data_IF_289750462433
#
_entry.id   IF_289750462433
#
_cell.length_a   1.000
_cell.length_b   1.000
_cell.length_c   1.000
_cell.angle_alpha   90.00
_cell.angle_beta   90.00
_cell.angle_gamma   90.00
#
_symmetry.space_group_name_H-M   'P 1'
#
loop_
_entity.id
_entity.type
_entity.pdbx_description
1 polymer ?
#
# COMPACT_ATOMS: atom_id res chain seq x y z
N UNK A 1 10.31 9.92 -14.98
CA UNK A 1 8.89 8.47 -14.68
C UNK A 1 8.15 9.90 -13.55
N UNK A 2 6.93 9.48 -13.41
CA UNK A 2 5.68 10.39 -12.50
C UNK A 2 6.01 10.05 -11.07
N UNK A 3 6.08 10.69 -10.22
CA UNK A 3 5.84 10.26 -9.13
C UNK A 3 4.44 9.59 -8.76
N UNK A 4 4.69 8.88 -7.90
CA UNK A 4 2.77 8.55 -7.06
C UNK A 4 2.71 8.66 -5.85
N UNK A 5 1.31 9.07 -6.11
CA UNK A 5 0.93 9.27 -4.76
C UNK A 5 -0.57 8.06 -4.03
N UNK A 6 -0.27 7.86 -3.14
CA UNK A 6 -1.48 7.39 -2.07
C UNK A 6 -1.86 8.24 -0.92
N UNK A 7 -3.38 8.44 -0.98
CA UNK A 7 -3.80 9.24 -0.34
C UNK A 7 -4.72 8.50 0.80
N UNK A 8 -4.25 8.15 1.95
CA UNK A 8 -4.86 7.27 2.87
C UNK A 8 -6.48 7.53 3.06
N UNK A 9 -6.52 9.05 3.66
CA UNK A 9 -7.45 10.26 3.99
C UNK A 9 -7.21 11.75 3.26
N UNK A 10 -7.69 12.79 3.49
CA UNK A 10 -7.40 13.99 3.42
C UNK A 10 -6.68 14.11 4.57
N UNK A 11 -5.34 14.78 3.74
CA UNK A 11 -4.33 15.24 4.77
C UNK A 11 -3.33 14.21 5.39
N UNK A 12 -3.54 13.13 4.90
CA UNK A 12 -2.61 11.89 4.92
C UNK A 12 -2.19 10.94 3.55
N UNK A 13 -0.95 11.69 3.22
CA UNK A 13 -0.73 11.13 2.25
C UNK A 13 0.64 10.19 1.93
N UNK A 14 1.45 9.78 1.09
CA UNK A 14 2.39 9.30 0.82
C UNK A 14 2.87 9.35 -0.81
N UNK A 15 3.77 9.56 -0.93
CA UNK A 15 3.99 10.20 -2.22
C UNK A 15 5.35 9.38 -2.44
N UNK A 16 5.60 8.57 -3.66
CA UNK A 16 6.77 7.81 -3.91
C UNK A 16 7.28 7.69 -5.15
N UNK A 17 8.61 7.49 -5.49
CA UNK A 17 8.71 7.40 -7.39
C UNK A 17 7.69 6.47 -7.59
N UNK A 18 7.58 6.14 -9.00
CA UNK A 18 6.61 5.53 -10.15
C UNK A 18 6.82 4.14 -9.80
N UNK A 19 7.71 3.81 -9.90
CA UNK A 19 8.65 2.29 -9.73
C UNK A 19 8.06 1.79 -8.25
N UNK A 20 8.09 2.68 -7.59
CA UNK A 20 7.98 1.67 -6.14
C UNK A 20 6.41 1.85 -5.62
N UNK A 21 5.85 3.03 -6.17
CA UNK A 21 4.18 3.05 -6.26
C UNK A 21 3.58 2.01 -7.29
N UNK A 22 4.12 1.41 -8.32
CA UNK A 22 3.28 0.41 -9.04
C UNK A 22 4.00 -0.93 -8.12
N UNK A 23 5.33 -0.83 -7.53
CA UNK A 23 5.42 -2.48 -6.55
C UNK A 23 4.93 -2.57 -5.35
N UNK A 24 4.29 -1.01 -5.25
CA UNK A 24 2.94 -1.15 -3.84
C UNK A 24 1.77 -1.70 -4.60
N UNK A 25 1.09 -1.59 -5.49
CA UNK A 25 -0.05 -1.89 -5.72
C UNK A 25 0.13 -2.84 -6.45
N UNK A 26 1.05 -3.52 -7.33
CA UNK A 26 1.06 -4.85 -7.58
C UNK A 26 1.28 -5.90 -6.36
N UNK A 27 2.14 -5.89 -5.26
CA UNK A 27 1.91 -6.46 -3.86
C UNK A 27 0.64 -6.57 -3.49
N UNK A 28 -0.49 -5.58 -3.75
CA UNK A 28 -2.35 -5.74 -3.19
C UNK A 28 -2.67 -6.55 -4.10
N UNK A 29 -2.20 -6.22 -5.63
CA UNK A 29 -3.59 -7.09 -6.75
C UNK A 29 -3.35 -8.45 -6.88
N UNK A 30 -2.37 -9.07 -6.24
CA UNK A 30 -2.12 -10.70 -5.92
C UNK A 30 -2.76 -11.02 -4.48
N UNK A 31 -3.04 -10.09 -4.14
CA UNK A 31 -3.37 -10.89 -2.30
C UNK A 31 -4.80 -10.30 -2.02
N UNK A 32 -5.87 -9.27 -2.74
CA UNK A 32 -6.49 -9.04 -2.84
C UNK A 32 -7.85 -9.85 -3.38
N UNK A 33 -8.89 -9.73 -1.70
CA UNK A 33 -9.90 -11.11 -2.16
C UNK A 33 -10.83 -10.24 -3.01
N UNK A 34 -11.40 -8.99 -2.71
CA UNK A 34 -12.05 -8.25 -3.67
C UNK A 34 -11.22 -7.66 -5.34
N UNK A 35 -12.03 -9.34 -5.84
CA UNK A 35 -11.21 -8.81 -7.69
C UNK A 35 -11.84 -7.12 -8.25
N UNK A 36 -13.15 -6.64 -8.05
CA UNK A 36 -13.18 -5.75 -8.00
C UNK A 36 -11.96 -4.90 -7.94
N UNK A 37 -12.05 -4.53 -6.43
CA UNK A 37 -10.43 -3.68 -6.24
C UNK A 37 -9.34 -4.07 -6.69
N UNK A 38 -9.28 -5.10 -6.83
CA UNK A 38 -7.59 -5.49 -7.50
C UNK A 38 -7.60 -5.29 -8.99
N UNK A 39 -8.55 -5.29 -9.84
CA UNK A 39 -8.93 -4.97 -11.12
C UNK A 39 -8.79 -3.47 -11.30
N UNK A 40 -9.27 -2.45 -10.35
CA UNK A 40 -9.44 -1.79 -10.62
C UNK A 40 -7.37 -0.37 -10.39
N UNK A 41 -7.13 -1.25 -9.18
CA UNK A 41 -5.64 -1.15 -8.70
C UNK A 41 -4.86 -1.92 -10.39
N UNK A 42 -5.18 -2.67 -10.95
CA UNK A 42 -4.33 -3.08 -11.90
C UNK A 42 -4.55 -1.79 -13.38
N UNK A 43 -5.63 -1.13 -13.67
CA UNK A 43 -5.84 -0.02 -14.01
C UNK A 43 -4.73 1.04 -14.00
N UNK A 44 -5.10 1.65 -12.52
CA UNK A 44 -3.90 2.33 -12.24
C UNK A 44 -2.52 2.35 -12.68
N UNK A 45 -1.98 0.79 -12.32
CA UNK A 45 -1.14 0.45 -13.06
C UNK A 45 -0.34 0.26 -14.38
N UNK A 46 -1.29 -0.09 -15.13
CA UNK A 46 -1.47 -0.41 -16.44
C UNK A 46 -1.36 0.59 -17.29
N UNK A 47 -1.94 1.79 -16.61
CA UNK A 47 -2.50 3.30 -17.37
C UNK A 47 -1.45 4.53 -16.70
N UNK A 48 -0.82 3.87 -15.69
CA UNK A 48 0.00 4.99 -15.04
C UNK A 48 -0.53 5.79 -14.87
N UNK A 49 -1.73 5.96 -14.10
CA UNK A 49 -2.40 6.91 -13.71
C UNK A 49 -1.62 7.86 -12.11
N UNK A 50 -0.57 7.06 -11.40
CA UNK A 50 0.14 7.32 -10.36
C UNK A 50 -0.31 7.57 -9.45
N UNK A 51 -1.63 7.49 -8.97
CA UNK A 51 -2.23 8.19 -7.90
C UNK A 51 -3.85 6.72 -7.61
N UNK A 52 -3.53 7.05 -6.33
CA UNK A 52 -4.74 5.85 -5.49
C UNK A 52 -5.20 6.71 -4.20
N UNK A 53 -6.06 7.29 -4.69
CA UNK A 53 -7.47 7.35 -3.11
C UNK A 53 -7.77 6.20 -2.34
N UNK A 54 -7.61 5.73 -1.48
CA UNK A 54 -7.82 4.60 -0.21
C UNK A 54 -8.85 5.14 -0.14
N UNK A 55 -9.67 5.88 0.72
CA UNK A 55 -11.20 6.55 0.78
C UNK A 55 -11.69 6.54 0.12
N UNK A 56 -11.73 6.52 -1.10
CA UNK A 56 -12.54 6.22 -2.62
C UNK A 56 -12.90 5.03 -2.33
N UNK A 57 -12.34 3.94 -1.45
CA UNK A 57 -12.40 2.33 -2.09
C UNK A 57 -13.86 2.37 -0.76
N UNK A 58 -13.83 0.85 -1.15
CA UNK A 58 -15.44 0.48 -0.19
C UNK A 58 -14.70 -0.10 0.71
N UNK A 59 -15.35 0.31 2.05
CA UNK A 59 -14.82 0.17 3.64
C UNK A 59 -13.96 -1.37 4.18
N UNK A 60 -14.44 -2.65 3.66
CA UNK A 60 -13.91 -3.78 3.47
C UNK A 60 -12.41 -3.99 2.83
N UNK A 61 -12.66 -3.15 1.70
CA UNK A 61 -11.20 -3.05 0.66
C UNK A 61 -10.15 -2.35 1.38
N UNK A 62 -10.84 -0.89 2.12
CA UNK A 62 -9.45 -0.11 2.59
C UNK A 62 -9.46 -0.99 4.09
N UNK A 63 -10.27 -1.54 4.78
CA UNK A 63 -9.52 -2.36 6.09
C UNK A 63 -8.37 -3.73 5.45
N UNK A 64 -8.59 -4.27 4.19
CA UNK A 64 -8.48 -5.56 3.34
C UNK A 64 -6.93 -5.23 3.33
N UNK A 65 -6.68 -3.83 2.38
CA UNK A 65 -5.93 -3.43 1.79
C UNK A 65 -4.21 -2.64 3.12
N UNK A 66 -5.05 -1.99 4.34
CA UNK A 66 -4.34 -1.42 5.42
C UNK A 66 -4.27 -2.98 6.45
N UNK A 67 -4.43 -3.55 6.16
CA UNK A 67 -4.01 -5.59 7.05
C UNK A 67 -2.85 -5.73 6.11
N UNK A 68 -2.81 -5.66 4.85
CA UNK A 68 -1.73 -6.30 4.05
C UNK A 68 -0.89 -5.64 3.91
N UNK A 69 -0.64 -4.31 4.25
CA UNK A 69 0.65 -3.24 4.06
C UNK A 69 0.96 -3.44 5.49
N UNK A 70 0.58 -3.61 6.84
CA UNK A 70 1.01 -3.34 7.58
C UNK A 70 1.40 -4.96 8.15
N UNK A 71 1.01 -6.12 7.70
CA UNK A 71 1.26 -7.22 7.97
C UNK A 71 2.72 -7.49 7.33
N UNK A 72 2.34 -7.46 5.33
CA UNK A 72 3.48 -8.19 5.04
C UNK A 72 4.68 -7.16 4.23
N UNK A 73 4.19 -6.19 3.74
CA UNK A 73 4.43 -4.86 3.03
C UNK A 73 5.92 -4.83 2.98
N UNK A 74 6.88 -4.63 4.48
CA UNK A 74 8.24 -4.25 4.59
C UNK A 74 9.09 -5.55 4.34
N UNK A 75 8.29 -7.11 4.90
CA UNK A 75 9.06 -7.91 4.67
C UNK A 75 9.07 -8.68 3.67
N UNK A 76 7.83 -8.05 2.55
CA UNK A 76 8.00 -8.45 1.05
C UNK A 76 8.70 -7.78 0.69
N UNK A 77 8.91 -6.58 0.54
CA UNK A 77 10.16 -5.58 -0.01
C UNK A 77 11.30 -6.00 0.73
N UNK A 78 11.64 -6.57 1.49
CA UNK A 78 12.76 -7.20 2.44
C UNK A 78 13.72 -8.26 1.35
N UNK A 79 12.36 -8.76 0.83
CA UNK A 79 12.73 -10.13 0.07
C UNK A 79 12.79 -9.99 -1.59
N UNK A 80 12.17 -9.05 -2.21
CA UNK A 80 11.77 -9.44 -3.01
C UNK A 80 12.47 -8.07 -4.38
N UNK A 81 12.54 -7.01 -3.22
CA UNK A 81 13.42 -5.82 -3.61
C UNK A 81 15.15 -5.98 -4.30
N UNK A 82 15.31 -5.68 -5.20
CA UNK A 82 16.61 -5.24 -5.77
C UNK A 82 17.57 -5.44 -4.82
N UNK A 83 18.70 -6.11 -4.46
CA UNK A 83 19.29 -5.80 -3.42
C UNK A 83 20.89 -4.50 -3.99
N UNK A 84 20.42 -3.26 -3.47
CA UNK A 84 21.17 -2.13 -4.09
C UNK A 84 21.58 -1.39 -2.73
N UNK A 85 22.62 -0.41 -2.94
CA UNK A 85 22.50 0.38 -1.86
C UNK A 85 21.38 1.23 -1.19
N UNK A 86 20.65 1.75 -2.21
CA UNK A 86 19.06 2.60 -1.17
C UNK A 86 18.29 1.70 -1.11
N UNK A 87 18.28 -0.03 -0.83
CA UNK A 87 17.39 -1.03 -0.45
C UNK A 87 16.64 -0.45 1.11
N UNK A 88 17.97 -0.19 1.78
CA UNK A 88 17.45 0.37 3.44
C UNK A 88 16.05 1.36 3.16
N UNK A 89 16.52 2.65 2.45
CA UNK A 89 15.55 3.87 2.24
C UNK A 89 14.56 2.96 1.66
N UNK A 90 14.56 2.74 0.50
CA UNK A 90 13.26 2.26 0.18
C UNK A 90 12.23 1.36 0.87
N UNK A 91 12.93 0.66 1.96
CA UNK A 91 12.33 -0.10 3.10
C UNK A 91 11.91 0.22 4.14
N UNK A 92 12.90 1.90 4.22
CA UNK A 92 12.22 2.88 5.18
C UNK A 92 10.90 3.32 4.61
N UNK A 93 11.08 3.79 3.26
CA UNK A 93 10.08 4.47 2.93
C UNK A 93 8.52 3.78 2.96
N UNK A 94 8.92 2.30 2.28
CA UNK A 94 7.11 1.64 2.54
C UNK A 94 6.93 1.37 4.46
N UNK A 95 7.54 1.61 5.30
CA UNK A 95 7.43 1.91 6.67
C UNK A 95 7.09 2.64 6.61
N UNK A 96 7.20 4.23 6.30
CA UNK A 96 6.27 5.12 6.41
C UNK A 96 5.17 5.49 5.51
N UNK A 97 4.62 4.29 4.64
CA UNK A 97 3.24 4.35 4.32
C UNK A 97 3.02 3.26 5.22
N UNK A 98 3.36 1.89 6.19
CA UNK A 98 2.15 1.96 6.92
C UNK A 98 2.19 2.51 7.78
N UNK A 99 3.19 2.95 8.55
CA UNK A 99 2.91 4.22 9.59
C UNK A 99 1.75 5.36 9.67
N UNK A 100 1.69 5.78 8.31
CA UNK A 100 0.28 6.66 7.65
C UNK A 100 -0.86 5.99 8.16
N UNK A 101 -0.95 4.62 7.58
CA UNK A 101 -2.04 4.14 8.04
C UNK A 101 -2.43 4.06 9.45
N UNK A 102 -1.60 4.31 10.40
CA UNK A 102 -1.99 4.72 11.90
C UNK A 102 -2.74 6.14 11.93
N UNK A 103 -1.50 7.14 11.44
CA UNK A 103 -1.83 8.23 11.29
C UNK A 103 -3.35 8.81 10.46
N UNK A 104 -3.73 7.56 9.67
CA UNK A 104 -4.97 7.87 8.78
C UNK A 104 -6.34 7.19 9.66
N UNK A 105 -5.86 6.55 10.90
CA UNK A 105 -6.62 6.34 12.61
C UNK A 105 -7.72 4.58 11.29
N UNK A 106 -7.04 4.61 10.09
CA UNK A 106 -7.73 2.93 10.07
C UNK A 106 -7.31 2.05 11.50
N UNK A 107 -8.42 1.33 11.58
CA UNK A 107 -8.73 0.15 12.98
C UNK A 107 -7.36 -0.71 12.97
N UNK A 108 -6.90 -0.79 13.61
CA UNK A 108 -5.78 -1.98 14.17
C UNK A 108 -6.49 -3.15 13.79
N UNK A 109 -6.10 -4.15 13.51
CA UNK A 109 -6.54 -5.74 13.68
C UNK A 109 -6.66 -6.30 15.28
N UNK A 110 -7.59 -5.80 15.68
CA UNK A 110 -7.89 -6.09 17.17
C UNK A 110 -7.99 -8.01 16.85
N UNK A 111 -6.91 -8.69 17.44
CA UNK A 111 -6.98 -10.06 17.09
C UNK A 111 -8.22 -10.43 18.30
N UNK A 112 -9.03 -10.85 18.00
CA UNK A 112 -10.37 -11.64 19.08
C UNK A 112 -10.20 -12.98 19.05
N UNK A 113 -9.06 -13.07 20.34
CA UNK A 113 -7.89 -14.01 20.58
C UNK A 113 -7.31 -14.11 21.91
N UNK A 114 -7.76 -13.74 23.31
CA UNK A 114 -7.66 -13.80 24.58
C UNK A 114 -8.65 -14.38 25.55
N UNK A 115 -9.33 -15.47 25.86
CA UNK A 115 -9.96 -15.91 26.64
C UNK A 115 -9.90 -17.39 26.79
#
# INVERSE_FOLDING_TARGET
>A
MMAGLIVLKPGVDWTSSGGLFDWTLEFLISRLSDRQTANRLQEIVDNNLGSLWVDDLPAAAQLEIVSHWRNDLVTTGERQLPETEHKVDVIRHLQELVDATYSAGFPGSSNPGSR
#
